data_IF_630095290372
#
_entry.id   IF_630095290372
#
_cell.length_a   1.000
_cell.length_b   1.000
_cell.length_c   1.000
_cell.angle_alpha   90.00
_cell.angle_beta   90.00
_cell.angle_gamma   90.00
#
_symmetry.space_group_name_H-M   'P 1'
#
loop_
_entity.id
_entity.type
_entity.pdbx_description
1 polymer ?
#
# COMPACT_ATOMS: atom_id res chain seq x y z
N UNK A 1 19.69 1.38 36.56
CA UNK A 1 20.84 0.19 35.32
C UNK A 1 19.78 0.13 34.09
N UNK A 2 19.21 0.54 33.35
CA UNK A 2 18.56 0.13 32.20
C UNK A 2 19.37 -0.16 30.78
N UNK A 3 19.24 -1.76 30.68
CA UNK A 3 19.83 -2.15 29.52
C UNK A 3 19.29 -1.65 28.01
N UNK A 4 19.95 -0.74 27.75
CA UNK A 4 19.78 -0.32 26.27
C UNK A 4 20.02 -0.92 25.24
N UNK A 5 18.99 -2.14 24.73
CA UNK A 5 18.86 -3.30 23.89
C UNK A 5 19.09 -2.34 22.48
N UNK A 6 20.56 -2.40 22.03
CA UNK A 6 20.73 -1.83 20.20
C UNK A 6 20.02 -2.73 19.58
N UNK A 7 18.81 -2.29 18.94
CA UNK A 7 18.18 -2.42 18.02
C UNK A 7 19.22 -2.43 16.67
N UNK A 8 19.56 -3.57 16.45
CA UNK A 8 20.33 -3.88 15.29
C UNK A 8 19.48 -3.52 13.93
N UNK A 9 19.71 -2.21 13.21
CA UNK A 9 18.64 -2.33 11.93
C UNK A 9 19.17 -3.17 11.41
N UNK A 10 18.17 -4.11 10.63
CA UNK A 10 18.92 -5.00 9.60
C UNK A 10 19.34 -4.79 8.22
N UNK A 11 20.11 -5.10 7.65
CA UNK A 11 21.44 -4.23 6.49
C UNK A 11 20.25 -4.25 5.61
N UNK A 12 19.96 -3.14 4.97
CA UNK A 12 19.05 -3.19 3.71
C UNK A 12 19.76 -3.49 3.02
N UNK A 13 19.40 -4.72 2.38
CA UNK A 13 19.88 -5.50 1.16
C UNK A 13 19.82 -4.31 -0.30
N UNK A 14 20.44 -3.87 -0.91
CA UNK A 14 20.44 -3.03 -2.30
C UNK A 14 20.27 -4.30 -2.79
N UNK A 15 18.93 -3.91 -3.31
CA UNK A 15 18.29 -4.75 -4.73
C UNK A 15 18.75 -4.01 -5.69
N UNK A 16 20.42 -4.16 -5.95
CA UNK A 16 20.74 -3.93 -7.54
C UNK A 16 19.38 -4.86 -8.32
N UNK A 17 18.78 -4.50 -9.10
CA UNK A 17 17.88 -4.95 -10.32
C UNK A 17 18.37 -5.61 -11.42
N UNK A 18 18.15 -6.69 -11.45
CA UNK A 18 18.94 -7.37 -12.62
C UNK A 18 19.14 -6.78 -14.35
N UNK A 19 19.78 -6.91 -15.01
CA UNK A 19 19.87 -6.74 -16.08
C UNK A 19 18.75 -6.63 -16.96
N UNK A 20 18.00 -7.99 -16.38
CA UNK A 20 16.64 -8.35 -17.36
C UNK A 20 15.46 -7.32 -16.59
N UNK A 21 15.21 -7.14 -15.69
CA UNK A 21 14.35 -6.89 -14.75
C UNK A 21 14.42 -5.04 -15.37
N UNK A 22 15.76 -4.20 -15.78
CA UNK A 22 15.89 -3.15 -15.93
C UNK A 22 15.43 -2.96 -17.40
N UNK A 23 15.87 -3.93 -18.65
CA UNK A 23 15.35 -3.53 -19.65
C UNK A 23 13.80 -4.20 -19.66
N UNK A 24 12.87 -5.30 -19.05
CA UNK A 24 11.42 -4.85 -19.14
C UNK A 24 11.13 -3.59 -18.60
N UNK A 25 11.50 -2.60 -17.55
CA UNK A 25 10.68 -1.29 -17.12
C UNK A 25 11.55 -0.29 -18.65
N UNK A 26 12.67 -0.41 -18.69
CA UNK A 26 12.81 0.42 -20.52
C UNK A 26 11.66 0.57 -21.63
N UNK A 27 11.23 -1.32 -21.79
CA UNK A 27 10.46 -1.29 -22.43
C UNK A 27 8.88 -1.06 -22.40
N UNK A 28 8.36 -1.05 -21.22
CA UNK A 28 7.50 -0.16 -20.77
C UNK A 28 7.59 1.32 -20.44
N UNK A 29 8.70 1.71 -20.03
CA UNK A 29 8.52 3.18 -20.37
C UNK A 29 8.61 3.44 -21.99
N UNK A 30 9.01 2.80 -23.02
CA UNK A 30 8.88 2.82 -24.26
C UNK A 30 7.30 3.27 -25.23
N UNK A 31 6.71 2.03 -24.39
CA UNK A 31 5.32 2.30 -24.66
C UNK A 31 4.61 3.37 -24.08
N UNK A 32 5.08 4.18 -23.04
CA UNK A 32 4.49 4.93 -22.31
C UNK A 32 3.29 4.41 -21.58
N UNK A 33 3.44 3.25 -20.79
CA UNK A 33 2.98 2.54 -19.70
C UNK A 33 2.91 3.02 -18.45
N UNK A 34 1.64 3.65 -18.00
CA UNK A 34 2.18 4.88 -16.99
C UNK A 34 1.92 3.68 -15.63
N UNK A 35 3.05 4.17 -14.55
CA UNK A 35 2.92 3.10 -13.38
C UNK A 35 1.90 3.33 -12.57
N UNK A 36 1.28 2.16 -11.77
CA UNK A 36 -0.42 2.21 -11.31
C UNK A 36 -0.18 3.22 -10.43
N UNK A 37 -1.40 4.23 -10.09
CA UNK A 37 -1.56 5.04 -9.81
C UNK A 37 -1.17 5.21 -8.24
N UNK A 38 -1.47 3.81 -8.02
CA UNK A 38 -0.63 3.90 -6.21
C UNK A 38 0.76 3.69 -6.00
N UNK A 39 1.69 3.17 -6.86
CA UNK A 39 3.00 3.93 -7.03
C UNK A 39 3.10 5.05 -7.03
N UNK A 40 2.35 5.74 -7.99
CA UNK A 40 2.76 6.95 -8.18
C UNK A 40 2.42 7.99 -7.07
N UNK A 41 1.28 7.78 -5.93
CA UNK A 41 1.23 8.59 -5.22
C UNK A 41 1.84 7.94 -3.84
N UNK A 42 2.17 6.79 -3.54
CA UNK A 42 3.24 6.72 -2.31
C UNK A 42 4.26 7.26 -3.09
N UNK A 43 5.26 7.15 -4.51
CA UNK A 43 6.58 8.19 -4.27
C UNK A 43 6.07 9.68 -4.01
N UNK A 44 5.00 10.42 -4.81
CA UNK A 44 4.86 11.50 -4.10
C UNK A 44 4.57 11.80 -2.76
N UNK A 45 3.97 10.89 -2.13
CA UNK A 45 3.86 10.96 -0.29
C UNK A 45 5.36 11.04 -0.21
N UNK A 46 6.42 10.09 -0.54
CA UNK A 46 7.83 10.23 -0.10
C UNK A 46 8.46 11.18 -0.43
N UNK A 47 8.15 11.82 -1.57
CA UNK A 47 9.31 12.91 -2.39
C UNK A 47 8.01 14.14 -1.01
N UNK A 48 7.14 14.40 -0.94
CA UNK A 48 6.66 15.22 0.38
C UNK A 48 7.01 15.36 1.06
N UNK A 49 7.73 13.83 1.65
CA UNK A 49 8.32 13.89 3.37
C UNK A 49 9.70 14.53 3.20
N UNK A 50 10.40 14.06 1.98
CA UNK A 50 11.53 14.66 2.13
C UNK A 50 11.50 16.38 2.31
N UNK A 51 10.32 17.05 1.58
CA UNK A 51 10.10 18.23 1.68
C UNK A 51 10.16 18.90 3.05
N UNK A 52 9.58 18.16 4.26
CA UNK A 52 8.86 17.96 5.14
C UNK A 52 7.57 19.01 4.87
N UNK A 53 6.71 18.42 3.76
CA UNK A 53 5.09 18.44 3.79
C UNK A 53 4.52 17.11 4.27
N UNK A 54 4.24 17.47 5.85
CA UNK A 54 3.82 16.45 5.94
C UNK A 54 2.01 16.06 5.71
N UNK A 55 1.68 17.12 5.84
CA UNK A 55 0.01 17.03 5.36
C UNK A 55 -0.17 16.53 4.09
N UNK A 56 0.82 16.48 3.34
CA UNK A 56 0.65 16.05 1.80
C UNK A 56 1.08 14.38 1.72
N UNK A 57 2.23 14.33 2.71
CA UNK A 57 2.86 13.43 2.94
C UNK A 57 1.38 12.16 3.17
N UNK A 58 1.02 12.34 4.12
CA UNK A 58 -0.33 11.58 4.92
C UNK A 58 -1.42 11.58 3.86
N UNK A 59 -1.46 12.79 3.36
CA UNK A 59 -2.62 12.66 2.19
C UNK A 59 -2.96 11.30 0.98
N UNK A 60 -1.27 11.87 0.21
CA UNK A 60 -0.75 10.91 -0.99
C UNK A 60 -0.72 9.12 -0.09
N UNK A 61 -0.37 9.10 1.07
CA UNK A 61 -0.06 8.09 1.87
C UNK A 61 -1.45 7.06 1.97
N UNK A 62 -2.48 8.05 2.42
CA UNK A 62 -3.64 7.24 2.80
C UNK A 62 -4.39 6.93 1.28
N UNK A 63 -3.90 7.60 0.22
CA UNK A 63 -4.64 7.50 -0.84
C UNK A 63 -3.94 6.18 -1.25
N UNK A 64 -3.02 6.34 -1.45
CA UNK A 64 -2.24 4.61 -2.32
C UNK A 64 -2.71 3.96 -1.43
N UNK A 65 -2.75 3.61 -0.59
CA UNK A 65 -3.48 2.33 -0.03
C UNK A 65 -5.15 2.23 0.14
N UNK A 66 -5.97 3.28 0.64
CA UNK A 66 -7.20 2.81 -0.31
C UNK A 66 -7.42 2.39 -1.67
N UNK A 67 -6.79 2.86 -2.57
CA UNK A 67 -6.49 2.12 -4.05
C UNK A 67 -6.24 0.69 -3.64
N UNK A 68 -5.32 0.44 -3.08
CA UNK A 68 -4.75 -0.99 -2.52
C UNK A 68 -5.65 -1.57 -2.46
N UNK A 69 -6.10 -1.35 -1.18
CA UNK A 69 -7.15 -2.47 -0.36
C UNK A 69 -8.64 -1.89 -1.44
N UNK A 70 -8.82 -1.34 -2.07
CA UNK A 70 -10.17 -1.30 -3.07
C UNK A 70 -10.15 -2.32 -3.61
N UNK A 71 -9.13 -2.39 -4.54
CA UNK A 71 -8.58 -3.39 -5.54
C UNK A 71 -8.68 -4.80 -4.64
N UNK A 72 -7.89 -4.95 -3.68
CA UNK A 72 -8.03 -6.04 -3.01
C UNK A 72 -9.29 -6.57 -2.70
N UNK A 73 -10.36 -5.44 -2.38
CA UNK A 73 -11.64 -5.98 -2.06
C UNK A 73 -12.51 -6.72 -3.39
N UNK A 74 -11.64 -5.70 -4.52
CA UNK A 74 -12.52 -6.31 -5.92
C UNK A 74 -11.93 -7.91 -6.50
N UNK A 75 -10.71 -8.04 -6.05
CA UNK A 75 -10.70 -9.29 -5.63
C UNK A 75 -10.96 -10.39 -5.39
N UNK A 76 -11.48 -10.13 -4.21
CA UNK A 76 -11.91 -11.27 -2.97
C UNK A 76 -13.00 -11.48 -3.12
N UNK A 77 -14.02 -10.08 -3.86
CA UNK A 77 -15.34 -10.42 -4.25
C UNK A 77 -15.24 -11.28 -5.26
N UNK A 78 -14.32 -11.81 -6.13
CA UNK A 78 -14.15 -12.54 -7.15
C UNK A 78 -13.75 -13.65 -6.97
N UNK A 79 -13.25 -13.94 -5.91
CA UNK A 79 -12.63 -15.38 -5.83
C UNK A 79 -13.46 -15.89 -4.64
N UNK A 80 -14.00 -14.78 -3.57
CA UNK A 80 -15.23 -15.98 -2.46
C UNK A 80 -16.33 -15.27 -2.75
N UNK A 81 -16.77 -15.28 -3.49
CA UNK A 81 -18.28 -14.29 -4.22
C UNK A 81 -18.88 -14.00 -3.40
N UNK A 82 -18.23 -13.35 -2.08
CA UNK A 82 -18.75 -12.72 -1.27
C UNK A 82 -18.69 -10.83 -1.34
N UNK A 83 -20.13 -10.58 -1.21
CA UNK A 83 -19.75 -9.04 -1.74
C UNK A 83 -19.49 -8.21 -0.30
N UNK A 84 -18.28 -6.92 -0.55
CA UNK A 84 -18.26 -5.84 0.09
C UNK A 84 -19.85 -5.10 0.28
N UNK A 85 -19.93 -5.15 1.67
CA UNK A 85 -21.26 -4.01 1.99
C UNK A 85 -21.63 -2.97 1.72
N UNK A 86 -22.42 -2.89 0.75
CA UNK A 86 -23.20 -1.10 0.62
C UNK A 86 -23.46 -0.69 1.53
N UNK A 87 -22.73 -0.33 2.66
CA UNK A 87 -23.69 0.60 3.87
C UNK A 87 -24.33 1.50 3.13
N UNK A 88 -25.91 2.06 3.71
CA UNK A 88 -26.15 3.07 2.85
C UNK A 88 -25.75 4.22 3.91
N UNK A 89 -26.00 5.55 3.13
CA UNK A 89 -25.92 6.97 3.34
C UNK A 89 -24.56 7.07 4.82
N UNK A 90 -24.23 7.00 4.83
CA UNK A 90 -22.70 6.81 5.09
C UNK A 90 -21.57 5.55 4.86
N UNK A 91 -20.56 6.76 4.11
CA UNK A 91 -19.52 5.70 3.15
C UNK A 91 -19.00 4.86 3.93
N UNK A 92 -19.41 3.10 3.41
CA UNK A 92 -19.04 1.84 4.04
C UNK A 92 -17.48 1.79 3.28
N UNK A 93 -16.86 3.19 2.74
CA UNK A 93 -15.56 3.15 1.79
C UNK A 93 -14.60 4.00 2.61
N UNK A 94 -13.38 3.14 2.92
CA UNK A 94 -12.30 3.79 3.77
C UNK A 94 -11.29 2.67 4.33
N UNK A 95 -10.14 3.50 4.36
CA UNK A 95 -8.95 2.02 5.12
C UNK A 95 -9.29 1.22 6.27
N UNK A 96 -10.49 1.59 7.33
CA UNK A 96 -10.32 0.38 8.16
C UNK A 96 -11.77 -0.32 8.01
N UNK A 97 -12.65 0.03 6.78
CA UNK A 97 -13.64 -0.99 6.71
C UNK A 97 -13.35 -1.55 5.02
N UNK A 98 -12.16 -1.17 4.84
CA UNK A 98 -11.33 -2.61 3.47
C UNK A 98 -11.26 -3.55 4.38
N UNK A 99 -10.17 -2.73 5.11
CA UNK A 99 -9.13 -3.72 5.94
C UNK A 99 -9.77 -4.87 7.22
N UNK A 100 -11.47 -4.05 7.93
CA UNK A 100 -11.89 -5.06 8.54
C UNK A 100 -12.65 -6.05 7.80
N UNK A 101 -13.19 -5.48 6.79
CA UNK A 101 -13.64 -6.69 5.82
C UNK A 101 -12.92 -8.00 5.61
N UNK A 102 -11.80 -7.69 4.56
CA UNK A 102 -10.84 -8.09 3.93
C UNK A 102 -10.50 -9.19 5.16
N UNK A 103 -9.94 -9.17 6.19
CA UNK A 103 -9.46 -9.71 7.43
C UNK A 103 -10.71 -10.86 8.14
N UNK A 104 -12.00 -10.24 7.41
CA UNK A 104 -12.50 -11.32 7.82
C UNK A 104 -12.89 -12.28 7.44
N UNK A 105 -12.65 -12.85 5.76
CA UNK A 105 -12.21 -13.46 4.92
C UNK A 105 -11.72 -14.48 4.93
N UNK A 106 -12.23 -15.53 5.52
CA UNK A 106 -11.13 -17.04 5.74
C UNK A 106 -10.38 -17.88 4.48
N UNK A 107 -11.23 -17.51 3.50
CA UNK A 107 -10.95 -17.97 2.17
C UNK A 107 -10.29 -16.76 1.42
N UNK A 108 -9.86 -15.61 1.79
CA UNK A 108 -8.82 -14.72 1.27
C UNK A 108 -7.88 -14.42 2.22
N UNK A 109 -5.95 -14.22 1.68
CA UNK A 109 -4.96 -14.43 2.38
C UNK A 109 -4.87 -13.02 2.80
N UNK A 110 -5.41 -12.06 3.62
CA UNK A 110 -5.43 -10.70 3.85
C UNK A 110 -4.35 -10.27 5.28
N UNK A 111 -3.83 -9.82 6.10
CA UNK A 111 -3.13 -9.78 6.94
C UNK A 111 -2.89 -8.14 7.14
N UNK A 112 -4.03 -7.30 8.19
CA UNK A 112 -3.84 -6.17 8.10
C UNK A 112 -2.67 -5.86 8.71
N UNK A 113 -2.10 -4.54 7.96
CA UNK A 113 -0.80 -3.87 8.18
C UNK A 113 -0.28 -3.41 9.80
N UNK A 114 0.25 -3.29 10.52
CA UNK A 114 0.43 -3.18 11.95
C UNK A 114 0.22 -1.60 12.10
N UNK A 115 0.51 -0.48 11.55
CA UNK A 115 0.71 0.52 11.24
C UNK A 115 -0.65 1.29 10.53
N UNK A 116 -1.81 0.68 10.69
CA UNK A 116 -2.94 1.03 9.39
C UNK A 116 -3.79 1.90 10.16
N UNK A 117 -3.86 1.65 11.27
CA UNK A 117 -4.94 2.48 12.18
C UNK A 117 -3.87 3.48 12.65
N UNK A 118 -2.36 3.78 12.48
CA UNK A 118 -1.73 5.14 12.67
C UNK A 118 -2.29 5.81 11.47
N UNK A 119 -1.76 5.38 10.36
CA UNK A 119 -2.00 6.09 8.93
C UNK A 119 -3.68 6.36 8.78
N UNK A 120 -4.37 5.31 9.45
CA UNK A 120 -5.85 5.89 9.58
C UNK A 120 -6.36 7.41 10.31
N UNK A 121 -5.86 7.53 11.41
CA UNK A 121 -6.16 8.15 12.36
C UNK A 121 -5.33 9.67 11.71
N UNK A 122 -3.93 9.71 11.68
CA UNK A 122 -3.60 10.54 11.09
C UNK A 122 -4.23 11.39 9.59
N UNK A 123 -4.58 10.63 9.08
CA UNK A 123 -5.39 11.20 7.30
C UNK A 123 -6.71 11.50 8.57
N UNK A 124 -7.54 10.68 9.51
CA UNK A 124 -8.43 11.33 9.73
C UNK A 124 -8.21 12.65 10.39
N UNK A 125 -7.66 12.92 11.30
CA UNK A 125 -7.29 14.04 12.41
C UNK A 125 -6.53 15.39 11.13
N UNK A 126 -6.03 15.08 9.81
CA UNK A 126 -5.37 15.95 8.96
C UNK A 126 -6.54 16.32 7.69
N UNK A 127 -7.24 15.86 7.81
CA UNK A 127 -8.40 15.98 6.49
C UNK A 127 -9.70 16.74 7.48
N UNK A 128 -10.18 16.17 8.87
CA UNK A 128 -10.76 16.77 9.20
C UNK A 128 -10.83 17.54 10.91
N UNK A 129 -9.96 17.50 11.53
CA UNK A 129 -9.90 18.23 12.28
C UNK A 129 -8.68 19.19 11.95
N UNK A 130 -8.13 19.56 10.95
CA UNK A 130 -7.02 20.19 10.19
C UNK A 130 -5.85 20.41 10.99
N UNK A 131 -5.43 19.20 11.68
CA UNK A 131 -4.56 18.88 12.56
C UNK A 131 -3.16 19.04 11.52
N UNK A 132 -2.08 19.61 11.70
CA UNK A 132 -0.57 19.58 11.56
C UNK A 132 -0.22 17.82 12.15
N UNK A 133 0.00 17.07 10.82
CA UNK A 133 0.75 15.65 11.05
C UNK A 133 2.39 16.10 11.86
N UNK A 134 2.83 15.36 12.66
CA UNK A 134 4.14 15.33 13.19
C UNK A 134 5.11 14.53 12.05
N UNK A 135 6.08 14.70 12.35
CA UNK A 135 7.32 14.18 11.29
C UNK A 135 7.00 12.58 11.86
N UNK A 136 6.88 11.92 12.94
CA UNK A 136 6.93 10.27 12.76
C UNK A 136 5.93 9.96 12.74
N UNK A 137 4.44 10.42 12.60
CA UNK A 137 3.42 10.40 11.90
C UNK A 137 3.16 10.24 10.56
N UNK A 138 3.94 11.16 9.59
CA UNK A 138 4.23 10.66 8.44
C UNK A 138 5.23 9.99 8.03
N UNK A 139 6.16 9.99 8.60
CA UNK A 139 7.10 8.60 8.44
C UNK A 139 6.39 7.37 8.09
N UNK A 140 5.84 7.08 9.45
CA UNK A 140 4.90 5.63 9.90
C UNK A 140 3.89 5.76 8.92
N UNK A 141 3.23 6.54 8.01
CA UNK A 141 2.41 6.47 7.01
C UNK A 141 3.15 6.27 6.13
N UNK A 142 3.73 6.82 5.61
CA UNK A 142 4.84 6.49 4.15
C UNK A 142 5.16 5.34 4.32
N UNK A 143 5.77 4.49 4.86
CA UNK A 143 6.14 3.95 5.47
C UNK A 143 5.22 2.55 5.13
N UNK A 144 3.89 2.48 5.67
CA UNK A 144 2.71 1.30 5.86
C UNK A 144 2.32 1.60 4.85
N UNK A 145 2.17 2.68 3.25
CA UNK A 145 1.85 2.71 2.35
C UNK A 145 2.66 2.15 1.29
N UNK A 146 4.05 2.46 1.78
CA UNK A 146 4.89 0.93 0.92
C UNK A 146 4.56 0.08 1.20
N UNK A 147 5.14 -0.33 2.29
CA UNK A 147 4.77 -1.90 2.83
C UNK A 147 3.79 -2.52 2.09
N UNK A 148 2.67 -1.84 1.90
CA UNK A 148 1.01 -1.82 1.55
C UNK A 148 0.96 -2.27 -0.12
N UNK A 149 1.48 -1.03 -0.60
CA UNK A 149 1.63 -0.83 -2.24
C UNK A 149 2.53 -2.45 -2.71
N UNK A 150 3.98 -2.36 -1.88
CA UNK A 150 4.84 -3.83 -2.61
C UNK A 150 3.86 -4.86 -2.16
N UNK A 151 3.33 -5.08 -1.34
CA UNK A 151 2.72 -6.32 -0.57
C UNK A 151 1.58 -6.67 -2.12
N UNK A 152 0.95 -6.19 -2.36
CA UNK A 152 -0.36 -5.85 -3.59
C UNK A 152 0.91 -5.91 -4.62
N UNK A 153 1.41 -5.49 -5.12
CA UNK A 153 2.68 -6.14 -6.81
C UNK A 153 2.39 -7.76 -6.85
N UNK A 154 3.20 -7.86 -5.71
CA UNK A 154 4.12 -9.18 -5.20
C UNK A 154 2.68 -10.53 -5.41
N UNK A 155 1.42 -10.07 -5.15
CA UNK A 155 0.06 -10.93 -5.43
C UNK A 155 0.00 -11.03 -6.79
N UNK A 156 -0.24 -9.84 -7.62
CA UNK A 156 -0.24 -9.78 -8.88
C UNK A 156 0.51 -10.79 -9.87
N UNK A 157 2.24 -10.37 -9.54
CA UNK A 157 3.25 -10.95 -10.35
C UNK A 157 3.10 -12.44 -9.99
N UNK A 158 2.48 -12.70 -8.84
CA UNK A 158 2.80 -14.31 -8.53
C UNK A 158 1.12 -14.73 -9.59
N UNK A 159 0.08 -14.37 -9.41
CA UNK A 159 -0.64 -14.15 -10.51
C UNK A 159 -0.14 -14.67 -11.92
N UNK A 160 0.41 -13.69 -12.18
CA UNK A 160 1.10 -13.41 -13.74
C UNK A 160 1.80 -14.76 -13.72
N UNK A 161 2.70 -14.90 -13.07
CA UNK A 161 3.89 -16.19 -12.94
C UNK A 161 3.19 -17.58 -13.63
N UNK A 162 2.00 -17.97 -13.27
CA UNK A 162 1.42 -19.16 -13.12
C UNK A 162 0.83 -19.22 -14.35
N UNK A 163 0.38 -17.88 -15.45
CA UNK A 163 -0.22 -18.19 -16.60
C UNK A 163 0.68 -18.29 -17.43
N UNK A 164 2.01 -17.60 -17.34
CA UNK A 164 2.97 -17.74 -18.13
C UNK A 164 3.54 -19.47 -18.58
N UNK A 165 3.37 -19.78 -17.38
CA UNK A 165 3.60 -21.68 -17.60
C UNK A 165 2.84 -22.37 -17.97
N UNK A 166 1.68 -21.91 -18.26
CA UNK A 166 0.25 -22.85 -18.75
C UNK A 166 0.69 -23.26 -20.36
N UNK A 167 0.81 -22.06 -21.24
CA UNK A 167 1.16 -21.54 -22.42
C UNK A 167 2.62 -22.25 -23.00
N UNK A 168 3.76 -22.83 -22.34
CA UNK A 168 4.99 -23.15 -22.80
C UNK A 168 4.93 -24.70 -22.96
N UNK A 169 4.02 -25.61 -22.71
CA UNK A 169 3.61 -27.01 -22.65
C UNK A 169 2.75 -27.35 -23.87
#
# INVERSE_FOLDING_TARGET
MYATESIRQPAMRSRTSSRAQFSMILDKVADFEQPPVEHSLWRDSRAAFSRGNYRKTIVDAATATEIVLAQLVKEAESSTKTKFPKYGRGSARGIANYSTWLDKLDDFSYTPHLNLGILRKARNDTVHSGRQPTHDEALTACNAAGDIVTLARDSVEDALAVEWKADAD
#
